data_IF_420173140515
#
_entry.id   IF_420173140515
#
_cell.length_a   1.000
_cell.length_b   1.000
_cell.length_c   1.000
_cell.angle_alpha   90.00
_cell.angle_beta   90.00
_cell.angle_gamma   90.00
#
_symmetry.space_group_name_H-M   'P 1'
#
loop_
_entity.id
_entity.type
_entity.pdbx_description
1 polymer ?
#
# COMPACT_ATOMS: atom_id res chain seq x y z
N UNK A 1 -8.31 -11.82 -8.64
CA UNK A 1 -8.34 -10.81 -9.65
C UNK A 1 -8.00 -9.50 -9.38
N UNK A 2 -6.80 -8.76 -9.93
CA UNK A 2 -6.14 -7.51 -9.53
C UNK A 2 -7.40 -5.92 -9.86
N UNK A 3 -7.30 -5.42 -8.88
CA UNK A 3 -7.79 -3.98 -8.52
C UNK A 3 -7.20 -3.18 -9.44
N UNK A 4 -7.35 -2.49 -10.03
CA UNK A 4 -6.72 -1.06 -10.61
C UNK A 4 -6.26 0.34 -9.43
N UNK A 5 -5.74 0.72 -9.86
CA UNK A 5 -5.79 1.56 -8.81
C UNK A 5 -4.73 2.92 -9.60
N UNK A 6 -4.52 4.18 -9.00
CA UNK A 6 -3.89 5.42 -9.53
C UNK A 6 -3.32 5.85 -8.17
N UNK A 7 -2.16 5.89 -8.46
CA UNK A 7 -1.03 6.68 -7.47
C UNK A 7 -1.61 8.60 -7.76
N UNK A 8 -2.13 8.84 -6.83
CA UNK A 8 -2.70 10.37 -6.43
C UNK A 8 -2.04 11.41 -5.68
N UNK A 9 -0.47 11.02 -5.20
CA UNK A 9 0.32 11.47 -4.61
C UNK A 9 1.92 10.87 -4.22
N UNK A 10 2.43 10.88 -4.16
CA UNK A 10 3.72 10.40 -3.53
C UNK A 10 4.47 11.62 -2.79
N UNK A 11 5.35 11.01 -2.00
CA UNK A 11 5.74 11.77 -1.09
C UNK A 11 6.90 11.40 -0.38
N UNK A 12 8.36 12.13 -0.34
CA UNK A 12 9.72 11.46 0.06
C UNK A 12 9.56 11.66 2.02
N UNK A 13 9.25 10.55 2.96
CA UNK A 13 9.64 10.76 4.28
C UNK A 13 10.75 10.55 4.54
N UNK A 14 11.77 9.57 4.25
CA UNK A 14 13.10 9.74 4.24
C UNK A 14 13.77 9.51 3.01
N UNK A 15 15.25 9.55 3.03
CA UNK A 15 16.18 9.28 1.58
C UNK A 15 15.96 8.17 1.30
N UNK A 16 15.62 7.10 2.49
CA UNK A 16 14.92 5.97 1.57
C UNK A 16 13.67 5.10 1.83
N UNK A 17 12.55 6.37 2.25
CA UNK A 17 11.32 5.74 2.26
C UNK A 17 10.36 6.65 1.50
N UNK A 18 9.48 5.73 1.10
CA UNK A 18 8.34 7.00 0.05
C UNK A 18 6.99 6.69 0.51
N UNK A 19 6.11 7.57 0.58
CA UNK A 19 4.84 7.08 1.07
C UNK A 19 4.08 7.53 -0.54
N UNK A 20 3.01 6.76 -0.63
CA UNK A 20 2.35 6.75 -1.92
C UNK A 20 0.56 6.44 -1.46
N UNK A 21 -0.09 7.47 -1.63
CA UNK A 21 -1.28 7.56 -1.58
C UNK A 21 -1.90 7.16 -3.32
N UNK A 22 -3.03 6.14 -3.07
CA UNK A 22 -3.40 5.15 -4.42
C UNK A 22 -4.91 5.37 -4.00
N UNK A 23 -5.68 5.50 -5.47
CA UNK A 23 -6.92 6.01 -5.44
C UNK A 23 -7.09 4.51 -6.12
N UNK A 24 -8.33 3.43 -5.82
CA UNK A 24 -8.56 2.37 -5.86
C UNK A 24 -9.98 2.32 -7.07
N UNK A 25 -9.62 1.72 -7.98
CA UNK A 25 -11.00 1.44 -8.67
C UNK A 25 -12.59 1.03 -7.63
N UNK A 26 -12.21 0.06 -6.95
CA UNK A 26 -13.04 -0.83 -5.94
C UNK A 26 -12.81 -0.71 -4.34
N UNK A 27 -12.92 -0.43 -3.64
CA UNK A 27 -12.91 -0.19 -1.83
C UNK A 27 -12.87 -1.41 -1.96
N UNK A 28 -11.83 -1.67 -0.97
CA UNK A 28 -11.32 -2.94 -0.58
C UNK A 28 -11.91 -2.45 1.50
N UNK A 29 -12.04 -2.03 2.08
CA UNK A 29 -12.19 -1.65 3.69
C UNK A 29 -11.34 -2.83 4.34
N UNK A 30 -9.92 -2.14 4.12
CA UNK A 30 -8.91 -3.07 5.13
C UNK A 30 -9.42 -2.59 6.47
N UNK A 31 -9.13 -4.28 7.22
CA UNK A 31 -9.14 -3.62 8.79
C UNK A 31 -7.45 -3.56 9.22
N UNK A 32 -6.97 -2.86 10.38
CA UNK A 32 -5.69 -2.51 10.73
C UNK A 32 -5.40 -3.68 10.76
N UNK A 33 -3.92 -3.71 11.09
CA UNK A 33 -3.41 -5.67 10.37
C UNK A 33 -3.37 -6.24 9.59
N UNK A 34 -4.16 -5.23 8.46
CA UNK A 34 -3.81 -6.28 6.91
C UNK A 34 -3.33 -5.70 6.29
N UNK A 35 -2.84 -6.02 5.15
CA UNK A 35 -1.93 -5.80 3.94
C UNK A 35 -2.18 -6.26 2.60
N UNK A 36 -1.98 -5.56 1.42
CA UNK A 36 -2.63 -5.90 -0.16
C UNK A 36 -0.93 -6.46 -0.10
N UNK A 37 -1.17 -6.64 -1.84
CA UNK A 37 -0.35 -7.19 -2.70
C UNK A 37 -0.17 -6.30 -3.83
N UNK A 38 0.96 -5.33 -4.04
CA UNK A 38 1.03 -4.57 -4.95
C UNK A 38 1.75 -5.24 -6.31
N UNK A 39 1.30 -5.22 -7.46
CA UNK A 39 1.89 -5.85 -8.58
C UNK A 39 2.16 -4.75 -9.66
N UNK A 40 3.68 -5.36 -9.29
CA UNK A 40 4.47 -4.37 -10.65
C UNK A 40 4.88 -5.19 -11.67
N UNK A 41 4.30 -5.32 -13.03
CA UNK A 41 4.05 -5.73 -14.32
C UNK A 41 5.21 -5.75 -14.65
N UNK A 42 5.74 -7.43 -15.33
CA UNK A 42 7.34 -7.52 -15.76
C UNK A 42 8.56 -7.45 -14.61
N UNK A 43 8.45 -6.66 -13.66
CA UNK A 43 9.24 -6.79 -12.28
C UNK A 43 8.99 -7.63 -11.16
N UNK A 44 7.74 -7.51 -10.46
CA UNK A 44 7.51 -8.58 -9.69
C UNK A 44 5.91 -7.98 -8.50
N UNK A 45 6.11 -8.94 -7.64
CA UNK A 45 5.00 -8.33 -7.03
C UNK A 45 5.39 -8.51 -5.20
N UNK A 46 5.18 -7.62 -4.42
CA UNK A 46 4.86 -7.47 -3.01
C UNK A 46 4.16 -7.58 -1.95
N UNK A 47 4.28 -8.14 -0.59
CA UNK A 47 3.13 -7.33 0.29
C UNK A 47 3.61 -5.97 0.86
N UNK A 48 2.65 -5.65 1.27
CA UNK A 48 2.84 -4.14 1.36
C UNK A 48 1.28 -3.61 2.76
N UNK A 49 2.27 -3.09 3.65
CA UNK A 49 0.47 -3.21 4.63
C UNK A 49 -0.09 -1.36 4.45
N UNK A 50 -1.34 -2.11 4.78
CA UNK A 50 -2.03 -0.43 4.83
C UNK A 50 -1.83 0.40 5.89
N UNK A 51 -0.81 1.39 5.45
CA UNK A 51 -0.74 2.55 6.10
C UNK A 51 -1.91 3.63 6.83
N UNK A 52 -2.93 4.35 5.77
CA UNK A 52 -4.13 4.66 6.09
C UNK A 52 -4.70 3.61 5.04
N UNK A 53 -6.35 3.92 5.53
CA UNK A 53 -7.59 4.08 4.45
C UNK A 53 -8.52 5.13 4.96
N UNK A 54 -9.04 5.70 3.92
CA UNK A 54 -10.01 6.95 3.64
C UNK A 54 -10.96 6.05 2.87
N UNK A 55 -12.47 6.42 3.51
CA UNK A 55 -13.39 5.61 2.73
C UNK A 55 -13.87 5.90 1.30
N UNK A 56 -13.86 5.14 0.25
CA UNK A 56 -14.38 5.56 -0.91
C UNK A 56 -12.65 5.01 -1.83
N UNK A 57 -12.20 3.56 -1.15
CA UNK A 57 -11.01 3.39 -1.81
C UNK A 57 -9.86 4.04 -1.69
N UNK A 58 -9.42 5.31 -0.92
CA UNK A 58 -7.97 5.41 -1.04
C UNK A 58 -7.42 5.03 -0.05
N UNK A 59 -6.00 4.46 -0.59
CA UNK A 59 -5.45 4.02 0.49
C UNK A 59 -3.77 4.72 0.40
N UNK A 60 -2.97 4.75 1.86
CA UNK A 60 -1.45 4.90 1.53
C UNK A 60 -0.94 3.73 2.32
N UNK A 61 0.26 3.03 1.14
CA UNK A 61 1.56 2.45 1.41
C UNK A 61 3.05 3.22 1.58
N UNK A 62 3.60 2.95 2.73
CA UNK A 62 4.83 3.24 3.07
C UNK A 62 5.60 2.43 2.30
N UNK A 63 6.73 2.53 1.59
CA UNK A 63 7.87 1.68 0.87
C UNK A 63 8.97 2.15 1.48
N UNK A 64 10.01 1.34 1.95
CA UNK A 64 11.08 1.68 2.12
C UNK A 64 12.02 0.87 0.80
N UNK A 65 13.32 1.34 0.37
CA UNK A 65 13.88 1.05 -0.96
C UNK A 65 15.39 0.09 -0.36
N UNK A 66 14.47 -1.53 -0.37
CA UNK A 66 15.65 -2.32 0.15
C UNK A 66 15.74 -3.29 -0.82
N UNK A 67 15.03 -3.76 -2.23
CA UNK A 67 14.84 -4.98 -2.80
C UNK A 67 14.68 -4.22 -4.33
N UNK A 68 15.13 -5.22 -5.25
CA UNK A 68 14.79 -5.11 -6.64
C UNK A 68 13.63 -4.36 -6.93
N UNK A 69 12.23 -4.89 -6.96
CA UNK A 69 11.08 -4.08 -6.57
C UNK A 69 10.76 -3.43 -6.13
N UNK A 70 10.65 -2.84 -5.11
CA UNK A 70 11.06 -1.60 -4.09
C UNK A 70 11.59 -0.65 -4.61
N UNK A 71 13.26 -1.12 -5.22
CA UNK A 71 14.17 0.30 -6.21
C UNK A 71 13.61 0.77 -7.56
N UNK A 72 12.68 -0.09 -8.35
CA UNK A 72 12.02 0.05 -8.93
C UNK A 72 10.66 1.16 -8.96
N UNK A 73 9.88 0.56 -7.82
CA UNK A 73 8.84 1.50 -7.63
C UNK A 73 9.63 3.02 -7.00
N UNK A 74 10.41 3.24 -6.42
CA UNK A 74 11.36 4.24 -5.93
C UNK A 74 11.60 5.13 -7.46
N UNK A 75 12.48 4.21 -8.15
CA UNK A 75 12.54 4.99 -9.88
C UNK A 75 11.61 5.73 -10.71
N UNK A 76 10.59 5.08 -10.68
CA UNK A 76 9.85 4.40 -11.81
C UNK A 76 8.25 5.36 -11.34
N UNK A 77 7.94 4.88 -10.18
CA UNK A 77 6.54 5.83 -9.56
C UNK A 77 6.49 7.40 -9.58
N UNK A 78 4.93 7.62 -9.73
CA UNK A 78 4.69 9.11 -9.52
C UNK A 78 3.61 8.99 -9.46
N UNK A 79 3.10 10.24 -8.87
CA UNK A 79 1.65 10.90 -9.18
C UNK A 79 1.09 10.52 -10.84
N UNK A 80 -0.27 10.20 -10.83
CA UNK A 80 -0.61 9.30 -12.19
C UNK A 80 -0.36 7.87 -12.63
N UNK A 81 0.83 7.33 -12.32
CA UNK A 81 0.87 6.05 -12.47
C UNK A 81 0.36 5.07 -12.02
N UNK A 82 -0.60 3.76 -12.51
CA UNK A 82 -1.20 2.82 -12.84
C UNK A 82 -0.62 1.99 -11.81
N UNK A 83 -1.53 1.29 -11.03
CA UNK A 83 -0.94 0.25 -10.24
C UNK A 83 -1.90 -0.82 -10.09
N UNK A 84 -1.54 -2.30 -9.49
CA UNK A 84 -2.21 -3.16 -9.73
C UNK A 84 -2.26 -4.15 -8.26
N UNK A 85 -3.42 -3.69 -7.34
CA UNK A 85 -3.64 -4.58 -6.07
C UNK A 85 -4.34 -5.71 -6.02
N UNK A 86 -3.77 -6.61 -5.08
CA UNK A 86 -4.72 -7.73 -3.96
C UNK A 86 -4.96 -7.27 -2.54
N UNK A 87 -5.90 -8.14 -2.57
CA UNK A 87 -6.35 -8.08 -0.92
C UNK A 87 -7.47 -7.45 -0.86
N UNK A 88 -8.14 -6.83 0.65
CA UNK A 88 -7.18 -6.87 1.59
C UNK A 88 -6.55 -8.75 2.39
N UNK A 89 -5.41 -8.61 2.66
CA UNK A 89 -4.91 -10.05 3.34
C UNK A 89 -4.71 -10.11 4.47
N UNK A 90 -4.47 -11.21 5.25
CA UNK A 90 -3.98 -11.56 6.49
C UNK A 90 -5.35 -11.18 7.36
N UNK A 91 -5.32 -11.40 8.59
CA UNK A 91 -6.27 -11.35 9.84
C UNK A 91 -5.90 -9.92 10.38
N UNK A 92 -7.22 -9.21 10.57
CA UNK A 92 -6.78 -7.78 11.08
C UNK A 92 -6.65 -7.99 12.66
N UNK A 93 -5.99 -7.26 13.46
CA UNK A 93 -5.83 -7.00 14.66
C UNK A 93 -6.84 -6.87 15.69
N UNK A 94 -6.48 -8.08 16.83
CA UNK A 94 -7.65 -7.74 17.53
C UNK A 94 -7.57 -6.40 18.48
N UNK A 95 -8.30 -5.83 18.40
CA UNK A 95 -8.58 -4.51 19.54
C UNK A 95 -8.84 -5.02 20.66
N UNK A 96 -8.11 -4.89 21.73
CA UNK A 96 -8.71 -5.16 23.23
C UNK A 96 -8.84 -3.92 24.03
N UNK A 97 -10.31 -3.75 24.21
CA UNK A 97 -10.31 -2.66 25.01
C UNK A 97 -9.48 -2.93 26.74
N UNK A 98 -9.22 -1.36 27.06
CA UNK A 98 -8.84 -1.28 28.73
C UNK A 98 -7.54 -2.01 28.39
N UNK A 99 -6.88 -2.37 27.93
CA UNK A 99 -5.99 -2.83 28.36
C UNK A 99 -4.59 -1.91 28.00
N UNK A 100 -3.15 -2.00 28.51
CA UNK A 100 -2.36 -1.58 27.65
C UNK A 100 -1.03 -2.26 26.66
N UNK A 101 -1.01 -1.94 25.19
CA UNK A 101 -0.25 -1.97 24.84
C UNK A 101 1.66 -1.86 24.92
N UNK A 102 2.04 -2.55 25.20
CA UNK A 102 3.59 -2.39 25.74
C UNK A 102 4.61 -1.71 24.41
#
# INVERSE_FOLDING_TARGET
>A
MYIRGVIVKDKLLTLNVKGYEIKLERDISPRPGQFVMLWVPGVGEIPLSVAQYIKGGLIELIIAKVGKVTSYIHENFRSGTRVFIRGPYGNGFTVMEGKKCL
#
